data_IF_942448562118
#
_entry.id   IF_942448562118
#
_cell.length_a   1.000
_cell.length_b   1.000
_cell.length_c   1.000
_cell.angle_alpha   90.00
_cell.angle_beta   90.00
_cell.angle_gamma   90.00
#
_symmetry.space_group_name_H-M   'P 1'
#
loop_
_entity.id
_entity.type
_entity.pdbx_description
1 polymer ?
#
# COMPACT_ATOMS: atom_id res chain seq x y z
N UNK A 1 4.40 20.57 2.82
CA UNK A 1 2.93 19.39 2.79
C UNK A 1 3.29 18.23 1.33
N UNK A 2 2.99 19.40 0.02
CA UNK A 2 2.64 18.93 -0.79
C UNK A 2 4.17 18.61 -1.79
N UNK A 3 5.11 18.26 -0.98
CA UNK A 3 6.06 17.71 -1.46
C UNK A 3 6.37 15.87 -1.12
N UNK A 4 6.20 15.78 0.04
CA UNK A 4 5.87 14.15 1.03
C UNK A 4 4.68 13.87 -0.16
N UNK A 5 3.86 14.13 -0.05
CA UNK A 5 2.51 13.48 -0.87
C UNK A 5 2.67 12.91 -2.18
N UNK A 6 3.50 14.03 -2.86
CA UNK A 6 3.53 13.39 -4.34
C UNK A 6 4.68 11.99 -4.11
N UNK A 7 5.60 12.59 -3.44
CA UNK A 7 6.66 11.29 -3.14
C UNK A 7 5.71 9.93 -2.87
N UNK A 8 5.29 10.29 -1.76
CA UNK A 8 4.14 9.36 -1.53
C UNK A 8 4.02 8.26 -2.44
N UNK A 9 2.89 8.69 -3.19
CA UNK A 9 2.30 8.39 -4.30
C UNK A 9 2.84 7.93 -5.20
N UNK A 10 3.80 8.14 -6.20
CA UNK A 10 5.22 7.65 -6.43
C UNK A 10 5.35 5.95 -6.31
N UNK A 11 5.95 6.41 -4.67
CA UNK A 11 6.69 5.05 -4.26
C UNK A 11 5.61 4.02 -3.71
N UNK A 12 4.22 4.59 -4.08
CA UNK A 12 3.20 3.75 -3.64
C UNK A 12 3.02 2.89 -4.94
N UNK A 13 2.98 3.81 -6.17
CA UNK A 13 3.11 2.91 -7.13
C UNK A 13 4.13 2.00 -7.62
N UNK A 14 5.41 2.43 -7.14
CA UNK A 14 7.06 1.62 -7.05
C UNK A 14 6.17 0.14 -6.63
N UNK A 15 5.81 0.19 -5.22
CA UNK A 15 5.66 -0.81 -4.24
C UNK A 15 4.16 -1.65 -5.28
N UNK A 16 3.55 -1.25 -5.70
CA UNK A 16 2.56 -2.27 -6.09
C UNK A 16 3.10 -2.68 -7.58
N UNK A 17 3.95 -2.13 -7.84
CA UNK A 17 4.33 -2.53 -9.27
C UNK A 17 5.21 -4.06 -9.10
N UNK A 18 6.00 -3.79 -7.62
CA UNK A 18 7.22 -4.50 -7.60
C UNK A 18 6.02 -5.87 -7.06
N UNK A 19 5.33 -5.72 -6.31
CA UNK A 19 4.09 -6.69 -5.81
C UNK A 19 3.53 -7.34 -6.45
N UNK A 20 3.17 -7.06 -7.55
CA UNK A 20 2.39 -7.32 -8.87
C UNK A 20 3.46 -8.45 -9.78
N UNK A 21 4.82 -8.09 -9.94
CA UNK A 21 5.93 -8.68 -10.58
C UNK A 21 5.87 -10.43 -9.48
N UNK A 22 6.40 -9.62 -8.44
CA UNK A 22 7.02 -11.00 -7.33
C UNK A 22 5.41 -12.07 -7.36
N UNK A 23 4.51 -11.57 -7.75
CA UNK A 23 3.31 -12.59 -7.87
C UNK A 23 3.15 -13.16 -8.79
N UNK A 24 4.03 -12.70 -10.10
CA UNK A 24 4.01 -13.23 -11.42
C UNK A 24 2.93 -13.06 -12.59
N UNK A 25 2.31 -11.65 -12.19
CA UNK A 25 1.01 -10.73 -12.40
C UNK A 25 1.48 -10.16 -13.64
N UNK A 26 1.86 -10.44 -14.55
CA UNK A 26 3.06 -10.08 -15.37
C UNK A 26 1.84 -8.93 -16.51
N UNK A 27 0.85 -9.41 -16.78
CA UNK A 27 0.33 -8.89 -17.71
C UNK A 27 -0.16 -7.94 -17.02
N UNK A 28 -0.92 -7.77 -16.12
CA UNK A 28 -1.39 -6.63 -14.79
C UNK A 28 -0.11 -5.97 -14.49
N UNK A 29 1.19 -6.33 -14.32
CA UNK A 29 2.37 -5.37 -13.98
C UNK A 29 2.79 -4.47 -15.36
N UNK A 30 2.92 -5.08 -16.49
CA UNK A 30 2.96 -4.16 -17.70
C UNK A 30 2.47 -3.38 -17.81
N UNK A 31 0.78 -3.83 -17.64
CA UNK A 31 -0.39 -2.31 -17.80
C UNK A 31 -0.26 -1.65 -17.11
N UNK A 32 0.00 -1.69 -15.49
CA UNK A 32 0.02 -0.79 -14.56
C UNK A 32 1.41 -0.08 -14.78
N UNK A 33 2.41 -0.27 -15.13
CA UNK A 33 3.50 -0.18 -15.58
C UNK A 33 3.57 1.38 -17.02
N UNK A 34 2.75 0.94 -17.66
CA UNK A 34 2.54 1.57 -19.09
C UNK A 34 1.30 2.10 -18.47
N UNK A 35 0.38 2.36 -17.37
CA UNK A 35 -0.43 3.63 -17.02
C UNK A 35 -0.29 4.41 -16.01
N UNK A 36 0.53 4.10 -15.04
CA UNK A 36 0.98 4.90 -14.21
C UNK A 36 2.50 5.59 -14.44
N UNK A 37 3.06 4.69 -15.53
CA UNK A 37 4.48 5.41 -15.86
C UNK A 37 5.45 5.25 -14.69
N UNK A 38 5.43 4.20 -14.06
CA UNK A 38 5.92 3.07 -13.03
C UNK A 38 7.42 3.16 -13.76
N UNK A 39 8.68 4.07 -13.00
CA UNK A 39 10.39 3.84 -13.18
C UNK A 39 10.88 2.59 -12.50
N UNK A 40 10.81 1.39 -12.75
CA UNK A 40 11.30 0.43 -12.17
C UNK A 40 12.30 0.26 -11.62
N UNK A 41 13.21 1.20 -12.29
CA UNK A 41 14.92 1.65 -11.71
C UNK A 41 14.52 2.27 -10.19
N UNK A 42 13.35 2.59 -9.91
CA UNK A 42 13.32 3.10 -8.64
C UNK A 42 12.76 2.21 -7.16
N UNK A 43 13.31 0.70 -7.23
CA UNK A 43 13.01 0.04 -6.14
C UNK A 43 14.12 0.15 -4.76
N UNK A 44 13.45 1.31 -4.26
CA UNK A 44 14.61 1.45 -3.10
C UNK A 44 14.77 0.28 -1.92
N UNK A 45 13.53 -0.47 -1.83
CA UNK A 45 14.22 -1.49 -0.87
C UNK A 45 13.09 -2.42 -1.99
N UNK A 46 14.31 -3.23 -2.23
CA UNK A 46 13.77 -5.17 -2.70
C UNK A 46 14.06 -6.15 -1.51
N UNK A 47 12.70 -6.76 -0.94
CA UNK A 47 12.53 -7.39 -0.10
C UNK A 47 12.08 -8.73 -0.70
N UNK A 48 12.38 -9.98 -0.03
CA UNK A 48 11.44 -11.15 -0.96
C UNK A 48 10.32 -11.57 -1.25
N UNK A 49 9.80 -10.88 -0.05
CA UNK A 49 8.06 -10.45 -0.27
C UNK A 49 7.29 -9.59 -0.46
N UNK A 50 8.31 -8.32 -0.95
CA UNK A 50 7.68 -7.34 -1.44
C UNK A 50 7.51 -6.39 -0.34
N UNK A 51 8.23 -4.94 -0.31
CA UNK A 51 8.10 -4.07 0.65
C UNK A 51 6.70 -3.86 1.44
N UNK A 52 5.74 -3.68 0.36
CA UNK A 52 4.32 -2.82 0.45
C UNK A 52 3.85 -3.83 1.55
N UNK A 53 4.30 -5.89 0.81
CA UNK A 53 3.65 -6.77 1.76
C UNK A 53 3.83 -7.02 3.13
N UNK A 54 5.55 -6.70 3.31
CA UNK A 54 6.15 -6.72 4.42
C UNK A 54 5.21 -6.03 5.36
N UNK A 55 4.99 -4.63 5.22
CA UNK A 55 4.92 -3.42 5.88
C UNK A 55 3.35 -3.78 6.13
N UNK A 56 2.71 -4.04 5.39
CA UNK A 56 0.80 -4.08 5.49
C UNK A 56 0.96 -5.58 6.76
N UNK A 57 1.62 -6.64 6.08
CA UNK A 57 1.59 -7.86 7.05
C UNK A 57 1.79 -7.03 8.74
N UNK A 58 3.18 -6.31 8.93
CA UNK A 58 3.22 -5.92 10.12
C UNK A 58 2.47 -4.74 10.44
N UNK A 59 1.59 -4.30 9.89
CA UNK A 59 0.44 -3.54 10.45
C UNK A 59 -1.07 -4.10 10.57
N UNK A 60 -1.28 -5.28 9.65
CA UNK A 60 -2.42 -6.31 10.29
C UNK A 60 -1.66 -7.19 11.63
N UNK A 61 -0.98 -7.29 11.53
CA UNK A 61 -0.28 -8.51 13.25
C UNK A 61 -0.24 -7.79 13.91
N UNK A 62 0.02 -5.93 14.27
CA UNK A 62 -0.40 -4.88 15.53
C UNK A 62 -1.56 -4.67 15.28
N UNK A 63 -2.62 -4.50 14.19
CA UNK A 63 -3.97 -4.16 14.25
C UNK A 63 -4.56 -5.17 14.75
N UNK A 64 -4.78 -6.83 15.02
CA UNK A 64 -5.02 -7.74 14.93
C UNK A 64 -4.20 -8.94 16.71
N UNK A 65 -3.24 -8.13 16.83
CA UNK A 65 -2.79 -7.95 17.87
C UNK A 65 -4.01 -7.74 19.20
N UNK A 66 -4.97 -6.94 18.95
CA UNK A 66 -5.97 -6.56 19.69
C UNK A 66 -6.97 -7.69 19.84
N UNK A 67 -6.97 -8.64 18.77
CA UNK A 67 -7.85 -9.49 18.57
C UNK A 67 -7.29 -11.23 18.60
N UNK A 68 -6.09 -11.08 18.99
CA UNK A 68 -5.32 -12.14 19.81
C UNK A 68 -5.48 -13.90 18.30
N UNK A 69 -5.80 -12.98 17.55
CA UNK A 69 -5.89 -13.81 15.95
C UNK A 69 -4.57 -13.77 14.87
N UNK A 70 -3.95 -14.90 15.07
CA UNK A 70 -2.95 -14.64 13.89
C UNK A 70 -3.33 -14.79 12.48
N UNK A 71 -3.25 -14.12 11.91
CA UNK A 71 -3.70 -13.97 9.92
C UNK A 71 -2.45 -15.16 9.40
N UNK A 72 -3.07 -15.66 8.24
CA UNK A 72 -2.45 -16.49 7.71
C UNK A 72 -1.89 -15.44 6.72
N UNK A 73 -0.61 -15.87 6.28
CA UNK A 73 -0.11 -15.22 4.93
C UNK A 73 -1.36 -14.84 3.79
N UNK A 74 -1.94 -15.71 3.31
CA UNK A 74 -3.09 -15.98 2.56
C UNK A 74 -4.49 -14.89 2.86
N UNK A 75 -4.14 -14.60 3.99
CA UNK A 75 -5.27 -13.61 4.29
C UNK A 75 -5.39 -12.24 4.25
N UNK A 76 -4.17 -12.08 4.92
CA UNK A 76 -3.19 -10.71 4.65
C UNK A 76 -2.90 -10.48 2.91
N UNK A 77 -2.54 -11.42 2.42
CA UNK A 77 -2.39 -11.27 1.11
C UNK A 77 -3.60 -10.96 0.10
N UNK A 78 -4.97 -11.76 0.53
CA UNK A 78 -6.28 -11.71 0.27
C UNK A 78 -6.18 -9.97 0.03
N UNK A 79 -6.50 -9.34 1.62
CA UNK A 79 -6.67 -7.99 2.33
C UNK A 79 -5.97 -7.25 1.39
N UNK A 80 -4.75 -7.34 1.23
CA UNK A 80 -3.74 -6.44 0.59
C UNK A 80 -4.39 -6.31 -1.40
N UNK A 81 -4.25 -7.17 -1.64
CA UNK A 81 -5.09 -7.40 -3.13
C UNK A 81 -6.47 -6.75 -3.28
N UNK A 82 -7.29 -6.77 -2.37
CA UNK A 82 -8.27 -6.15 -1.98
C UNK A 82 -8.50 -4.47 -2.22
N UNK A 83 -7.28 -4.39 -1.21
CA UNK A 83 -6.59 -2.76 -1.13
C UNK A 83 -6.09 -2.17 -2.22
N UNK A 84 -5.28 -3.03 -3.16
CA UNK A 84 -4.82 -2.74 -4.62
C UNK A 84 -6.08 -2.59 -5.77
N UNK A 85 -7.18 -3.00 -5.62
CA UNK A 85 -7.99 -3.29 -6.73
C UNK A 85 -8.66 -2.20 -6.45
N UNK A 86 -9.12 -1.59 -5.16
CA UNK A 86 -9.88 -0.29 -4.44
C UNK A 86 -8.56 0.81 -5.34
N UNK A 87 -7.28 0.75 -5.26
CA UNK A 87 -6.48 2.02 -5.60
C UNK A 87 -6.57 2.60 -7.24
N UNK A 88 -6.92 0.75 -8.05
CA UNK A 88 -6.27 1.03 -9.11
C UNK A 88 -7.99 1.64 -9.85
N UNK A 89 -8.86 1.14 -9.48
CA UNK A 89 -9.93 1.56 -9.57
C UNK A 89 -10.05 2.90 -9.27
N UNK A 90 -9.63 4.04 -8.05
CA UNK A 90 -10.01 5.22 -8.02
C UNK A 90 -8.61 5.93 -8.42
N UNK A 91 -7.73 5.36 -8.88
CA UNK A 91 -6.52 5.93 -9.85
C UNK A 91 -7.59 6.01 -11.53
N UNK A 92 -8.59 5.28 -11.70
CA UNK A 92 -9.25 5.52 -12.92
C UNK A 92 -8.69 4.36 -13.88
N UNK A 93 -7.92 3.25 -13.42
CA UNK A 93 -6.90 2.54 -14.28
C UNK A 93 -7.63 0.88 -14.69
N UNK A 94 -9.11 1.37 -15.34
CA UNK A 94 -9.64 0.38 -15.73
C UNK A 94 -9.39 -1.00 -16.33
N UNK A 95 -8.53 -0.59 -17.16
CA UNK A 95 -7.57 -1.94 -17.93
C UNK A 95 -6.55 -2.73 -17.02
N UNK A 96 -5.80 -2.62 -16.26
CA UNK A 96 -5.30 -2.65 -15.27
C UNK A 96 -6.05 -3.21 -13.90
N UNK A 97 -7.06 -2.72 -13.66
CA UNK A 97 -7.84 -3.23 -13.07
C UNK A 97 -8.99 -4.44 -13.21
N UNK A 98 -9.05 -4.98 -14.31
CA UNK A 98 -10.07 -5.75 -14.73
C UNK A 98 -8.91 -7.12 -14.71
N UNK A 99 -7.79 -6.79 -15.90
CA UNK A 99 -6.97 -7.58 -15.60
C UNK A 99 -6.24 -8.35 -14.34
N UNK A 100 -6.29 -7.68 -13.09
CA UNK A 100 -5.34 -7.60 -11.81
C UNK A 100 -6.94 -8.87 -11.39
N UNK A 101 -8.00 -8.47 -11.55
CA UNK A 101 -8.99 -9.06 -11.10
C UNK A 101 -9.00 -10.58 -12.02
N UNK A 102 -9.33 -10.53 -12.89
CA UNK A 102 -8.95 -12.06 -13.68
C UNK A 102 -8.00 -12.83 -12.79
N UNK A 103 -6.64 -12.24 -13.03
CA UNK A 103 -5.56 -13.32 -12.66
C UNK A 103 -5.35 -13.56 -11.13
N UNK A 104 -5.62 -12.70 -9.83
CA UNK A 104 -5.75 -12.50 -8.60
C UNK A 104 -6.90 -13.68 -7.58
N UNK A 105 -8.28 -13.65 -8.95
CA UNK A 105 -9.70 -14.17 -8.61
C UNK A 105 -10.08 -13.41 -7.23
N UNK A 106 -9.93 -12.15 -6.99
CA UNK A 106 -10.12 -11.13 -6.06
C UNK A 106 -12.42 -11.40 -6.03
N UNK A 107 -12.94 -11.75 -5.09
CA UNK A 107 -14.18 -11.40 -4.98
C UNK A 107 -14.22 -9.98 -4.42
N UNK A 108 -15.43 -9.14 -5.29
CA UNK A 108 -15.79 -8.27 -4.98
C UNK A 108 -16.52 -7.91 -3.73
N UNK A 109 -16.16 -8.49 -3.09
CA UNK A 109 -16.70 -7.66 -1.67
C UNK A 109 -16.43 -6.26 -1.08
N UNK A 110 -17.41 -5.87 -0.99
CA UNK A 110 -17.26 -4.43 -0.45
C UNK A 110 -15.86 -4.02 0.11
N UNK A 111 -15.32 -3.07 -0.18
CA UNK A 111 -13.93 -2.70 0.72
C UNK A 111 -14.39 -2.09 1.72
N UNK A 112 -14.43 -3.16 2.97
CA UNK A 112 -14.78 -2.16 4.64
C UNK A 112 -14.99 -0.90 4.68
N UNK A 113 -13.75 -0.31 4.00
CA UNK A 113 -13.62 1.44 4.41
C UNK A 113 -13.63 2.17 2.93
N UNK A 114 -14.26 2.80 2.46
CA UNK A 114 -14.68 3.22 1.01
C UNK A 114 -14.54 4.83 1.67
N UNK A 115 -12.65 5.20 0.72
CA UNK A 115 -12.39 6.62 0.86
C UNK A 115 -12.39 6.98 -0.20
N UNK A 116 -12.81 8.60 -0.17
CA UNK A 116 -12.40 8.70 -1.78
C UNK A 116 -10.90 8.86 -2.04
N UNK A 117 -9.97 8.91 -1.81
CA UNK A 117 -8.60 8.89 -2.39
C UNK A 117 -8.10 6.99 -1.97
N UNK A 118 -8.95 5.94 -1.43
CA UNK A 118 -8.66 4.64 -1.14
C UNK A 118 -7.93 4.45 0.20
N UNK A 119 -8.15 3.39 0.57
CA UNK A 119 -7.43 3.37 1.73
C UNK A 119 -6.27 2.83 1.81
N UNK A 120 -5.41 2.28 1.04
CA UNK A 120 -3.91 1.83 0.81
C UNK A 120 -3.60 3.25 0.69
N UNK A 121 -3.63 4.24 -0.24
CA UNK A 121 -2.85 5.47 -0.41
C UNK A 121 -2.72 6.10 0.80
N UNK A 122 -3.86 6.39 1.79
CA UNK A 122 -3.79 7.19 3.35
C UNK A 122 -3.08 6.58 3.73
N UNK A 123 -3.08 5.24 4.44
CA UNK A 123 -2.17 4.60 4.99
C UNK A 123 -0.78 4.27 4.86
N UNK A 124 -0.68 4.40 2.78
CA UNK A 124 1.04 4.37 2.63
C UNK A 124 1.24 5.93 2.91
N UNK A 125 0.73 6.91 2.40
CA UNK A 125 0.90 8.53 2.79
C UNK A 125 1.27 8.79 4.17
N UNK A 126 0.47 7.87 5.38
CA UNK A 126 1.28 8.12 6.45
C UNK A 126 2.12 7.58 7.26
N UNK A 127 2.38 6.04 6.58
CA UNK A 127 3.24 5.38 6.73
C UNK A 127 4.79 6.00 5.94
N UNK A 128 4.84 6.34 5.14
CA UNK A 128 5.66 6.50 4.28
C UNK A 128 6.68 8.40 4.55
N UNK A 129 5.19 9.00 5.31
CA UNK A 129 5.95 10.45 5.95
C UNK A 129 7.04 10.12 7.41
N UNK A 130 6.25 8.53 7.98
CA UNK A 130 6.93 8.65 9.35
C UNK A 130 7.91 7.62 8.72
N UNK A 131 8.59 6.95 7.58
CA UNK A 131 9.62 6.02 7.38
C UNK A 131 10.50 7.23 6.81
N UNK A 132 10.28 8.16 6.25
CA UNK A 132 11.39 9.29 5.32
C UNK A 132 11.55 9.79 7.15
N UNK A 133 10.77 10.38 7.86
CA UNK A 133 11.69 10.68 8.85
C UNK A 133 12.06 10.12 9.74
N UNK A 134 12.02 8.65 10.29
CA UNK A 134 12.38 7.98 10.20
C UNK A 134 13.80 7.54 9.86
N UNK A 135 14.08 7.63 8.93
CA UNK A 135 15.72 7.88 7.67
C UNK A 135 16.18 8.80 7.80
N UNK A 136 15.75 10.10 8.24
CA UNK A 136 16.33 11.10 8.27
C UNK A 136 16.71 11.49 9.43
N UNK A 137 18.07 11.33 9.75
CA UNK A 137 18.61 11.37 11.35
C UNK A 137 18.14 12.82 11.65
N UNK A 138 17.22 13.45 11.52
CA UNK A 138 17.19 14.90 11.53
C UNK A 138 15.98 15.19 12.00
N UNK A 139 14.85 14.70 11.96
CA UNK A 139 13.23 14.90 12.21
C UNK A 139 12.17 13.75 13.17
N UNK A 140 13.18 13.00 14.02
CA UNK A 140 12.51 11.86 14.37
C UNK A 140 11.41 12.08 15.66
N UNK A 141 11.13 13.53 16.51
CA UNK A 141 10.70 14.10 17.26
C UNK A 141 9.31 14.49 16.93
N UNK A 142 8.97 15.12 15.76
CA UNK A 142 8.05 15.14 14.85
C UNK A 142 6.67 14.30 14.40
N UNK A 143 7.51 13.06 13.97
CA UNK A 143 6.45 12.33 13.67
C UNK A 143 6.10 11.36 14.63
N UNK A 144 6.76 11.13 15.92
CA UNK A 144 5.97 10.39 16.81
C UNK A 144 5.08 11.14 17.18
N UNK A 145 5.11 12.61 17.58
CA UNK A 145 4.27 13.04 18.33
C UNK A 145 2.91 13.61 17.21
N UNK A 146 2.99 13.68 15.48
CA UNK A 146 1.75 13.07 14.60
C UNK A 146 0.99 12.00 15.12
N UNK A 147 1.60 11.19 15.28
CA UNK A 147 1.21 9.62 15.13
C UNK A 147 0.29 9.65 16.57
N UNK A 148 0.70 10.13 17.42
CA UNK A 148 0.32 10.37 19.16
C UNK A 148 -1.04 11.05 18.46
N UNK A 149 -1.11 12.10 17.83
CA UNK A 149 -1.81 12.42 17.48
C UNK A 149 -3.23 12.40 16.86
N UNK A 150 -2.86 11.61 15.60
CA UNK A 150 -3.64 11.03 14.80
C UNK A 150 -4.35 10.04 15.55
N UNK A 151 -3.82 9.56 16.44
CA UNK A 151 -4.42 7.85 17.35
C UNK A 151 -4.78 8.40 18.59
N UNK A 152 -4.83 9.83 19.03
CA UNK A 152 -5.54 10.24 20.51
C UNK A 152 -6.64 11.36 20.71
N UNK A 153 -7.06 11.53 19.60
CA UNK A 153 -8.23 12.46 19.04
C UNK A 153 -9.66 11.12 19.33
N UNK A 154 -10.18 11.20 20.26
CA UNK A 154 -11.52 10.92 20.15
C UNK A 154 -12.38 11.33 19.24
N UNK A 155 -13.40 10.66 18.78
CA UNK A 155 -14.67 10.95 18.24
C UNK A 155 -15.65 11.71 18.92
#
# INVERSE_FOLDING_TARGET
MAQSNWEADKMLDVYIYDHLVKKKLHNTANSFMTERKVSPDHVAIDTPGGFLFERWSMFLDIYNAKTKEKLLDSAVEYELNVYIYDYLVKKKLHYTAYSFMTEVKVSMDPVAIDTPGGYLSQWWSVFWAFFVASTNEKHSESAAEQFSQAFSRPL
#
